data_IF_618142605086
#
_entry.id   IF_618142605086
#
_cell.length_a   1.000
_cell.length_b   1.000
_cell.length_c   1.000
_cell.angle_alpha   90.00
_cell.angle_beta   90.00
_cell.angle_gamma   90.00
#
_symmetry.space_group_name_H-M   'P 1'
#
loop_
_entity.id
_entity.type
_entity.pdbx_description
1 polymer ?
#
# COMPACT_ATOMS: atom_id res chain seq x y z
N UNK A 1 -46.36 -108.03 -28.35
CA UNK A 1 -45.93 -109.49 -27.50
C UNK A 1 -45.80 -111.01 -27.94
N UNK A 2 -47.83 -110.94 -28.14
CA UNK A 2 -48.24 -112.28 -29.05
C UNK A 2 -47.38 -112.75 -30.00
N UNK A 3 -47.25 -111.90 -31.00
CA UNK A 3 -47.04 -112.21 -32.29
C UNK A 3 -45.85 -112.47 -32.30
N UNK A 4 -44.74 -111.73 -31.48
CA UNK A 4 -42.80 -112.19 -31.28
C UNK A 4 -43.20 -113.71 -30.94
N UNK A 5 -43.91 -113.81 -29.98
CA UNK A 5 -43.78 -115.23 -28.69
C UNK A 5 -44.94 -116.45 -30.07
N UNK A 6 -45.77 -115.75 -30.81
CA UNK A 6 -45.75 -117.11 -31.97
C UNK A 6 -44.83 -117.41 -32.99
N UNK A 7 -44.23 -116.15 -33.50
CA UNK A 7 -43.04 -116.85 -34.04
C UNK A 7 -41.84 -117.14 -33.52
N UNK A 8 -41.47 -116.94 -32.00
CA UNK A 8 -40.49 -117.73 -31.62
C UNK A 8 -40.97 -119.20 -31.57
N UNK A 9 -41.94 -119.60 -31.75
CA UNK A 9 -42.69 -121.04 -31.12
C UNK A 9 -42.08 -121.90 -32.44
N UNK A 10 -42.09 -121.43 -33.22
CA UNK A 10 -41.80 -122.11 -34.94
C UNK A 10 -40.24 -122.12 -35.11
N UNK A 11 -39.48 -121.47 -34.13
CA UNK A 11 -37.95 -120.88 -34.70
C UNK A 11 -37.40 -122.15 -33.74
N UNK A 12 -36.02 -122.08 -34.92
CA UNK A 12 -34.89 -123.23 -35.01
C UNK A 12 -33.64 -122.82 -34.69
N UNK A 13 -33.24 -123.50 -33.49
CA UNK A 13 -31.45 -123.29 -33.73
C UNK A 13 -30.72 -122.91 -34.58
N UNK A 14 -29.95 -121.81 -35.16
CA UNK A 14 -28.87 -121.53 -36.38
C UNK A 14 -28.19 -122.60 -36.09
N UNK A 15 -27.55 -122.87 -34.85
CA UNK A 15 -26.65 -123.87 -34.98
C UNK A 15 -26.33 -125.25 -34.39
N UNK A 16 -27.86 -126.00 -34.43
CA UNK A 16 -28.47 -127.44 -34.14
C UNK A 16 -29.34 -127.61 -35.02
N UNK A 17 -29.81 -126.42 -35.54
CA UNK A 17 -31.32 -127.43 -36.47
C UNK A 17 -32.11 -127.55 -35.80
N UNK A 18 -32.41 -127.61 -34.35
CA UNK A 18 -33.57 -128.52 -33.29
C UNK A 18 -34.33 -126.60 -32.65
N UNK A 19 -35.89 -127.17 -32.76
CA UNK A 19 -36.49 -126.38 -31.89
C UNK A 19 -35.70 -126.19 -30.92
N UNK A 20 -36.07 -124.51 -30.73
CA UNK A 20 -35.78 -124.29 -29.06
C UNK A 20 -36.70 -124.21 -28.25
N UNK A 21 -36.06 -124.72 -27.14
CA UNK A 21 -37.15 -124.78 -26.14
C UNK A 21 -37.61 -123.38 -25.73
N UNK A 22 -39.46 -124.06 -25.17
CA UNK A 22 -39.92 -123.04 -24.45
C UNK A 22 -39.48 -122.61 -23.12
N UNK A 23 -39.01 -122.85 -22.60
CA UNK A 23 -38.09 -121.95 -21.23
C UNK A 23 -36.54 -121.14 -21.87
N UNK A 24 -36.21 -121.88 -23.20
CA UNK A 24 -35.15 -120.91 -23.19
C UNK A 24 -35.99 -119.64 -24.13
N UNK A 25 -37.31 -119.73 -24.89
CA UNK A 25 -37.81 -118.44 -25.29
C UNK A 25 -38.20 -117.55 -23.79
N UNK A 26 -38.31 -117.99 -22.95
CA UNK A 26 -39.36 -117.00 -22.37
C UNK A 26 -37.96 -116.45 -21.48
N UNK A 27 -37.18 -116.84 -21.57
CA UNK A 27 -35.59 -116.46 -20.68
C UNK A 27 -34.93 -115.02 -21.64
N UNK A 28 -35.16 -115.36 -22.71
CA UNK A 28 -35.10 -114.43 -23.97
C UNK A 28 -35.74 -113.21 -24.35
N UNK A 29 -37.43 -113.26 -23.64
CA UNK A 29 -38.69 -112.45 -23.72
C UNK A 29 -38.04 -111.56 -22.38
N UNK A 30 -37.60 -112.35 -21.61
CA UNK A 30 -37.49 -111.71 -20.10
C UNK A 30 -36.28 -110.13 -19.91
N UNK A 31 -35.01 -111.51 -21.12
CA UNK A 31 -34.08 -110.44 -21.26
C UNK A 31 -34.41 -108.99 -21.97
N UNK A 32 -34.95 -109.64 -23.48
CA UNK A 32 -35.41 -108.28 -23.87
C UNK A 32 -36.37 -106.87 -23.35
N UNK A 33 -37.33 -107.52 -22.69
CA UNK A 33 -38.12 -106.47 -21.56
C UNK A 33 -37.14 -106.01 -20.58
N UNK A 34 -36.08 -106.60 -19.66
CA UNK A 34 -35.05 -105.74 -18.98
C UNK A 34 -34.55 -104.64 -20.11
N UNK A 35 -33.81 -105.57 -20.71
CA UNK A 35 -32.81 -104.41 -21.76
C UNK A 35 -33.61 -103.12 -22.70
N UNK A 36 -34.64 -103.54 -22.52
CA UNK A 36 -35.84 -102.80 -23.20
C UNK A 36 -36.56 -101.59 -22.10
N UNK A 37 -36.64 -102.13 -21.21
CA UNK A 37 -36.71 -101.08 -19.77
C UNK A 37 -35.45 -100.14 -19.92
N UNK A 38 -34.17 -100.87 -19.68
CA UNK A 38 -32.59 -100.14 -19.51
C UNK A 38 -32.76 -99.34 -20.56
N UNK A 39 -32.79 -99.43 -21.77
CA UNK A 39 -33.09 -98.52 -23.18
C UNK A 39 -33.99 -97.03 -22.86
N UNK A 40 -34.91 -97.44 -22.25
CA UNK A 40 -35.87 -96.58 -22.08
C UNK A 40 -35.55 -95.42 -21.02
N UNK A 41 -34.68 -96.22 -20.01
CA UNK A 41 -34.35 -95.49 -18.69
C UNK A 41 -33.22 -94.55 -19.09
N UNK A 42 -32.62 -94.81 -20.04
CA UNK A 42 -31.28 -94.09 -20.94
C UNK A 42 -31.51 -93.17 -21.69
N UNK A 43 -33.12 -93.70 -22.14
CA UNK A 43 -33.47 -92.52 -23.20
C UNK A 43 -33.91 -90.93 -22.19
N UNK A 44 -35.04 -91.49 -21.03
CA UNK A 44 -35.44 -90.44 -20.49
C UNK A 44 -34.18 -89.99 -19.62
N UNK A 45 -33.17 -90.50 -19.06
CA UNK A 45 -31.98 -89.69 -19.10
C UNK A 45 -31.26 -88.82 -19.76
N UNK A 46 -31.19 -89.11 -20.74
CA UNK A 46 -30.70 -88.30 -21.90
C UNK A 46 -31.50 -86.70 -22.33
N UNK A 47 -32.71 -87.02 -22.62
CA UNK A 47 -33.72 -86.22 -22.19
C UNK A 47 -33.88 -84.56 -21.18
N UNK A 48 -33.81 -85.82 -19.75
CA UNK A 48 -33.08 -84.97 -18.16
C UNK A 48 -31.77 -83.97 -18.88
N UNK A 49 -30.81 -84.72 -19.17
CA UNK A 49 -29.90 -84.29 -19.17
C UNK A 49 -29.43 -83.34 -20.22
N UNK A 50 -30.29 -83.33 -21.40
CA UNK A 50 -30.30 -82.03 -22.36
C UNK A 50 -31.44 -81.14 -22.10
N UNK A 51 -32.32 -81.09 -21.12
CA UNK A 51 -33.16 -80.22 -21.19
C UNK A 51 -32.28 -79.47 -20.14
N UNK A 52 -31.85 -80.11 -19.13
CA UNK A 52 -30.60 -79.29 -17.86
C UNK A 52 -29.62 -79.12 -18.95
N UNK A 53 -28.99 -79.51 -19.59
CA UNK A 53 -28.37 -78.40 -20.48
C UNK A 53 -28.23 -77.04 -21.16
N UNK A 54 -29.83 -77.15 -21.66
CA UNK A 54 -29.84 -76.26 -22.59
C UNK A 54 -30.19 -75.11 -21.62
N UNK A 55 -31.14 -75.04 -20.28
CA UNK A 55 -31.26 -74.23 -18.76
C UNK A 55 -30.05 -73.78 -18.51
N UNK A 56 -28.72 -74.38 -18.60
CA UNK A 56 -27.51 -73.95 -17.72
C UNK A 56 -27.33 -72.91 -19.44
N UNK A 57 -26.83 -73.85 -20.13
CA UNK A 57 -26.84 -72.78 -21.57
C UNK A 57 -27.55 -71.28 -21.55
N UNK A 58 -28.35 -71.22 -21.44
CA UNK A 58 -29.46 -70.06 -21.67
C UNK A 58 -29.36 -69.44 -20.31
N UNK A 59 -28.90 -70.03 -18.59
CA UNK A 59 -28.67 -68.87 -17.77
C UNK A 59 -27.19 -68.56 -17.91
N UNK A 60 -26.64 -69.36 -18.99
CA UNK A 60 -25.23 -68.76 -18.87
C UNK A 60 -25.22 -67.56 -19.84
N UNK A 61 -26.16 -67.28 -20.95
CA UNK A 61 -25.98 -66.53 -22.19
C UNK A 61 -26.62 -65.16 -21.14
N UNK A 62 -27.87 -65.73 -20.75
CA UNK A 62 -28.68 -64.44 -19.97
C UNK A 62 -27.57 -63.95 -18.83
N UNK A 63 -26.54 -64.42 -18.27
CA UNK A 63 -25.35 -63.60 -17.40
C UNK A 63 -24.60 -62.83 -18.34
N UNK A 64 -23.91 -63.07 -19.32
CA UNK A 64 -23.18 -63.14 -20.58
C UNK A 64 -23.66 -61.55 -21.02
N UNK A 65 -25.27 -61.36 -21.12
CA UNK A 65 -25.58 -60.69 -21.98
C UNK A 65 -25.77 -59.67 -20.54
N UNK A 66 -26.21 -59.75 -19.51
CA UNK A 66 -25.96 -59.15 -18.17
C UNK A 66 -24.64 -58.43 -18.00
N UNK A 67 -23.73 -59.12 -18.63
CA UNK A 67 -22.62 -58.56 -17.90
C UNK A 67 -21.98 -57.56 -19.46
N UNK A 68 -22.36 -57.50 -20.72
CA UNK A 68 -22.73 -56.65 -21.72
C UNK A 68 -22.77 -55.07 -21.18
N UNK A 69 -24.17 -55.70 -20.47
CA UNK A 69 -24.83 -54.56 -19.71
C UNK A 69 -23.96 -53.77 -18.34
N UNK A 70 -23.03 -55.00 -17.84
CA UNK A 70 -22.23 -54.10 -16.57
C UNK A 70 -21.05 -53.52 -17.60
N UNK A 71 -21.33 -52.22 -17.63
CA UNK A 71 -20.49 -50.99 -18.49
C UNK A 71 -19.29 -50.97 -17.63
N UNK A 72 -18.07 -51.72 -17.83
CA UNK A 72 -16.74 -51.90 -17.42
C UNK A 72 -15.95 -50.72 -17.93
N UNK A 73 -16.49 -49.98 -19.37
CA UNK A 73 -15.99 -49.16 -19.47
C UNK A 73 -16.29 -47.91 -19.05
N UNK A 74 -17.52 -48.01 -18.47
CA UNK A 74 -18.25 -46.49 -17.67
C UNK A 74 -17.86 -46.35 -16.36
N UNK A 75 -17.44 -47.95 -16.01
CA UNK A 75 -16.59 -47.86 -14.27
C UNK A 75 -15.37 -47.13 -14.71
N UNK A 76 -14.59 -47.54 -15.32
CA UNK A 76 -13.26 -46.94 -15.62
C UNK A 76 -13.34 -45.63 -15.96
N UNK A 77 -14.19 -45.12 -16.74
CA UNK A 77 -14.57 -43.86 -16.86
C UNK A 77 -13.74 -42.74 -15.52
N UNK A 78 -15.60 -43.33 -14.96
CA UNK A 78 -16.40 -42.92 -13.79
C UNK A 78 -15.03 -42.60 -12.99
N UNK A 79 -13.76 -43.76 -12.68
CA UNK A 79 -12.63 -44.37 -11.99
C UNK A 79 -11.95 -42.62 -12.71
N UNK A 80 -11.41 -42.86 -14.13
CA UNK A 80 -11.01 -41.69 -14.24
C UNK A 80 -11.23 -40.37 -13.96
N UNK A 81 -12.57 -40.01 -14.32
CA UNK A 81 -12.93 -38.75 -13.78
C UNK A 81 -13.13 -38.21 -12.82
N UNK A 82 -13.33 -39.41 -11.02
CA UNK A 82 -12.97 -39.13 -10.14
C UNK A 82 -11.32 -38.86 -9.80
N UNK A 83 -10.58 -39.49 -10.42
CA UNK A 83 -9.70 -39.00 -10.25
C UNK A 83 -8.95 -37.55 -10.48
N UNK A 84 -9.38 -37.24 -12.18
CA UNK A 84 -8.75 -36.10 -12.56
C UNK A 84 -10.12 -34.72 -11.55
N UNK A 85 -10.64 -35.02 -11.17
CA UNK A 85 -11.13 -33.87 -10.35
C UNK A 85 -10.70 -33.51 -8.86
N UNK A 86 -10.43 -34.97 -8.30
CA UNK A 86 -9.67 -35.12 -7.51
C UNK A 86 -8.34 -34.04 -7.66
N UNK A 87 -7.71 -34.36 -8.51
CA UNK A 87 -5.98 -33.66 -9.01
C UNK A 87 -6.64 -32.50 -9.04
N UNK A 88 -7.86 -31.69 -9.70
CA UNK A 88 -8.41 -30.45 -9.95
C UNK A 88 -8.34 -29.97 -8.11
N UNK A 89 -8.85 -30.46 -7.38
CA UNK A 89 -9.40 -30.24 -5.63
C UNK A 89 -8.25 -29.87 -5.48
N UNK A 90 -7.21 -30.72 -5.07
CA UNK A 90 -5.56 -30.60 -5.02
C UNK A 90 -5.15 -29.12 -5.35
N UNK A 91 -4.90 -29.12 -6.69
CA UNK A 91 -4.48 -27.80 -7.29
C UNK A 91 -5.06 -26.42 -6.28
N UNK A 92 -6.68 -26.51 -6.70
CA UNK A 92 -7.51 -25.53 -6.03
C UNK A 92 -7.13 -25.26 -4.97
N UNK A 93 -7.27 -26.20 -3.58
CA UNK A 93 -6.57 -26.16 -2.41
C UNK A 93 -4.89 -25.83 -1.93
N UNK A 94 -4.17 -25.81 -2.74
CA UNK A 94 -2.87 -25.38 -2.87
C UNK A 94 -2.81 -24.19 -3.37
N UNK A 95 -3.38 -23.63 -4.33
CA UNK A 95 -4.28 -22.30 -4.85
C UNK A 95 -4.36 -21.22 -3.50
N UNK A 96 -5.41 -22.08 -2.68
CA UNK A 96 -6.15 -21.08 -2.12
C UNK A 96 -5.51 -20.97 -0.48
N UNK A 97 -4.54 -21.94 -0.34
CA UNK A 97 -3.32 -21.84 0.58
C UNK A 97 -2.00 -20.85 0.22
N UNK A 98 -1.73 -20.95 -0.93
CA UNK A 98 -0.80 -19.61 -1.61
C UNK A 98 -1.66 -18.41 -1.61
N UNK A 99 -3.00 -17.94 -1.26
CA UNK A 99 -3.82 -16.38 -1.30
C UNK A 99 -3.51 -16.60 0.34
N UNK A 100 -4.12 -17.57 0.84
CA UNK A 100 -3.75 -17.22 2.55
C UNK A 100 -2.57 -17.11 3.19
N UNK A 101 -1.60 -17.69 2.72
CA UNK A 101 -0.40 -17.53 2.74
C UNK A 101 -0.05 -15.38 2.47
N UNK A 102 -0.39 -15.09 1.34
CA UNK A 102 0.06 -14.16 0.59
C UNK A 102 -0.96 -12.98 1.46
N UNK A 103 -2.10 -13.28 1.92
CA UNK A 103 -3.19 -11.99 3.01
C UNK A 103 -2.58 -12.02 3.79
N UNK A 104 -1.90 -13.05 4.38
CA UNK A 104 -1.43 -12.84 5.77
C UNK A 104 -0.26 -11.94 5.96
N UNK A 105 0.92 -12.27 4.92
CA UNK A 105 1.93 -11.19 4.83
C UNK A 105 1.86 -10.07 4.50
N UNK A 106 0.42 -9.70 3.42
CA UNK A 106 0.05 -8.52 3.33
C UNK A 106 -0.42 -7.99 4.24
N UNK A 107 -1.52 -8.62 5.45
CA UNK A 107 -1.85 -8.01 6.52
C UNK A 107 -0.92 -7.63 7.52
N UNK A 108 0.33 -8.29 7.62
CA UNK A 108 1.42 -8.29 8.32
C UNK A 108 2.09 -6.74 8.23
N UNK A 109 2.64 -6.44 6.81
CA UNK A 109 3.12 -5.49 6.08
C UNK A 109 2.11 -4.56 6.31
N UNK A 110 0.93 -4.44 6.01
CA UNK A 110 -0.52 -3.14 6.26
C UNK A 110 0.01 -2.91 7.25
N UNK A 111 -0.02 -3.82 8.65
CA UNK A 111 -0.18 -3.48 10.00
C UNK A 111 1.31 -2.73 10.21
N UNK A 112 2.34 -3.11 10.14
CA UNK A 112 3.79 -2.24 10.02
C UNK A 112 3.79 -0.72 9.60
N UNK A 113 3.12 -0.80 8.29
CA UNK A 113 3.00 0.46 7.60
C UNK A 113 1.91 1.63 8.38
N UNK A 114 0.93 1.21 8.63
CA UNK A 114 -0.40 1.63 9.52
C UNK A 114 0.68 2.15 11.16
N UNK A 115 1.95 1.47 12.19
CA UNK A 115 2.39 1.97 12.96
C UNK A 115 3.10 3.01 12.51
N UNK A 116 3.68 2.39 11.38
CA UNK A 116 5.41 3.50 11.08
C UNK A 116 4.41 4.98 10.78
N UNK A 117 2.90 5.00 9.71
CA UNK A 117 2.17 5.93 9.97
C UNK A 117 2.12 6.75 10.77
N UNK A 118 1.73 6.10 11.64
CA UNK A 118 1.14 6.65 13.18
C UNK A 118 2.08 7.40 13.79
N UNK A 119 3.38 6.62 13.86
CA UNK A 119 4.36 7.29 14.55
C UNK A 119 4.86 8.62 13.93
N UNK A 120 4.89 8.85 12.40
CA UNK A 120 5.02 9.97 11.65
C UNK A 120 4.46 11.14 11.83
N UNK A 121 3.04 10.68 11.86
CA UNK A 121 1.98 11.87 12.22
C UNK A 121 1.76 12.44 13.41
N UNK A 122 2.29 12.01 14.23
CA UNK A 122 2.26 12.05 15.78
C UNK A 122 4.03 12.94 15.52
N UNK A 123 5.00 12.58 15.56
CA UNK A 123 5.99 13.63 14.84
C UNK A 123 5.38 14.76 14.16
N UNK A 124 4.64 14.56 12.98
CA UNK A 124 4.82 15.81 12.22
C UNK A 124 3.57 16.51 12.99
N UNK A 125 2.80 16.36 13.96
CA UNK A 125 1.95 17.06 14.63
C UNK A 125 2.72 17.77 15.45
N UNK A 126 3.77 17.24 16.94
CA UNK A 126 4.66 18.06 17.42
C UNK A 126 6.06 18.93 16.52
N UNK A 127 6.28 18.85 15.64
CA UNK A 127 7.09 19.48 14.37
C UNK A 127 6.24 20.61 13.94
N UNK A 128 4.35 20.25 13.62
CA UNK A 128 3.89 21.64 13.98
C UNK A 128 3.64 22.74 14.45
N UNK A 129 3.42 22.16 15.92
CA UNK A 129 3.46 22.43 17.06
C UNK A 129 4.65 23.96 17.86
N UNK A 130 5.89 22.90 17.19
CA UNK A 130 7.07 23.58 17.16
C UNK A 130 7.51 24.82 16.09
N UNK A 131 7.15 24.94 15.08
CA UNK A 131 6.73 25.65 14.04
C UNK A 131 6.19 26.61 14.64
N UNK A 132 4.27 26.38 14.60
CA UNK A 132 3.92 27.40 15.75
C UNK A 132 4.37 28.33 16.56
N UNK A 133 5.36 27.47 17.37
CA UNK A 133 6.22 28.61 18.85
C UNK A 133 7.08 29.70 18.08
N UNK A 134 7.58 29.12 17.25
CA UNK A 134 8.92 30.05 16.37
C UNK A 134 8.10 30.89 15.43
N UNK A 135 7.18 30.76 14.93
CA UNK A 135 6.23 31.77 14.34
C UNK A 135 6.17 32.90 15.11
N UNK A 136 5.12 32.40 16.07
CA UNK A 136 4.57 33.70 16.83
C UNK A 136 5.78 34.09 17.97
N UNK A 137 6.96 33.48 17.97
CA UNK A 137 8.09 34.30 18.34
C UNK A 137 8.75 35.55 17.35
N UNK A 138 8.97 34.93 16.71
CA UNK A 138 8.99 35.95 15.03
C UNK A 138 8.59 36.81 15.16
N UNK A 139 7.13 36.57 14.69
CA UNK A 139 6.19 37.74 14.28
C UNK A 139 5.98 38.61 15.94
N UNK A 140 6.76 38.38 17.45
CA UNK A 140 6.62 39.26 18.44
C UNK A 140 8.29 40.10 18.24
N UNK A 141 9.24 39.25 17.83
CA UNK A 141 10.18 39.88 17.68
C UNK A 141 10.18 40.81 16.56
N UNK A 142 9.15 40.66 15.14
CA UNK A 142 9.60 41.97 14.19
C UNK A 142 8.55 42.67 14.61
N UNK A 143 7.96 43.00 15.74
CA UNK A 143 6.61 43.78 15.94
C UNK A 143 7.68 45.11 17.44
N UNK A 144 8.16 44.31 17.81
CA UNK A 144 9.23 44.42 18.92
C UNK A 144 10.39 45.33 17.97
N UNK A 145 10.76 45.03 16.97
CA UNK A 145 12.18 45.56 16.50
C UNK A 145 11.81 46.70 15.25
N UNK A 146 9.75 46.45 14.88
CA UNK A 146 9.25 48.24 14.29
C UNK A 146 9.28 48.86 15.21
N UNK A 147 8.63 48.61 16.36
CA UNK A 147 8.66 50.26 17.60
C UNK A 147 10.04 50.38 17.60
N UNK A 148 11.21 49.95 18.32
CA UNK A 148 12.53 50.37 18.37
C UNK A 148 13.16 50.97 17.43
N UNK A 149 12.71 50.45 15.90
CA UNK A 149 13.11 51.55 14.64
C UNK A 149 12.47 52.63 14.86
N UNK A 150 10.32 52.52 15.03
CA UNK A 150 10.23 54.17 14.74
C UNK A 150 10.47 54.46 15.95
N UNK A 151 11.12 54.62 17.41
CA UNK A 151 11.64 55.15 18.46
C UNK A 151 12.85 55.89 18.34
N UNK A 152 13.99 55.20 17.68
CA UNK A 152 15.24 55.40 17.32
C UNK A 152 15.08 56.62 16.07
N UNK A 153 13.93 56.84 15.27
CA UNK A 153 13.78 57.04 13.88
C UNK A 153 13.18 59.05 14.58
N UNK A 154 11.78 58.74 15.48
CA UNK A 154 11.28 59.68 16.32
C UNK A 154 12.69 60.48 17.30
N UNK A 155 13.35 59.57 17.55
CA UNK A 155 14.54 60.25 18.28
C UNK A 155 15.75 61.20 17.43
N UNK A 156 15.74 60.54 16.32
CA UNK A 156 16.71 61.17 15.22
C UNK A 156 16.31 62.49 14.79
N UNK A 157 15.23 62.58 14.60
CA UNK A 157 14.48 63.68 13.71
C UNK A 157 14.56 65.12 14.90
N UNK A 158 14.16 64.50 16.00
CA UNK A 158 14.70 65.26 17.64
C UNK A 158 15.94 65.94 18.01
N UNK A 159 16.79 65.11 17.98
CA UNK A 159 18.32 64.89 17.62
C UNK A 159 18.48 66.49 16.59
N UNK A 160 17.71 65.93 15.13
CA UNK A 160 18.28 67.18 14.05
C UNK A 160 17.74 68.59 14.41
N UNK A 161 16.50 68.20 14.66
CA UNK A 161 15.88 69.53 14.95
C UNK A 161 16.25 70.51 16.40
N UNK A 162 16.60 69.75 17.27
CA UNK A 162 17.32 70.32 18.37
C UNK A 162 18.97 71.09 17.76
N UNK A 163 19.32 70.03 17.36
CA UNK A 163 20.73 70.42 16.23
C UNK A 163 20.74 72.08 15.80
N UNK A 164 19.53 72.29 14.95
CA UNK A 164 19.31 73.20 14.34
C UNK A 164 18.74 74.32 14.63
N UNK A 165 17.82 74.40 15.97
CA UNK A 165 17.43 75.29 16.94
C UNK A 165 18.44 75.87 17.70
N UNK A 166 19.86 75.04 18.10
CA UNK A 166 20.97 75.44 19.17
C UNK A 166 21.80 76.28 18.22
N UNK A 167 21.84 76.80 16.71
CA UNK A 167 22.19 77.47 16.25
C UNK A 167 23.90 77.46 16.44
N UNK A 168 23.99 78.49 16.94
CA UNK A 168 25.69 78.81 16.64
C UNK A 168 26.31 77.82 18.41
N UNK A 169 25.36 77.24 19.27
CA UNK A 169 25.68 76.34 20.30
C UNK A 169 26.41 75.09 20.07
N UNK A 170 26.30 74.54 19.10
CA UNK A 170 26.60 73.18 18.49
C UNK A 170 28.34 73.67 17.51
N UNK A 171 28.25 74.94 17.74
CA UNK A 171 29.97 74.98 16.65
C UNK A 171 30.87 75.94 17.33
N UNK A 172 31.77 75.02 18.56
CA UNK A 172 32.86 75.43 19.29
C UNK A 172 33.66 76.85 18.69
N UNK A 173 34.53 76.25 17.25
CA UNK A 173 34.85 77.32 17.10
C UNK A 173 34.75 78.47 16.08
N UNK A 174 33.06 78.65 15.65
CA UNK A 174 32.65 79.91 15.96
C UNK A 174 31.83 80.85 17.01
N UNK A 175 31.82 80.17 17.77
CA UNK A 175 31.73 80.45 19.42
C UNK A 175 33.01 81.35 20.02
N UNK A 176 33.68 80.35 19.82
CA UNK A 176 35.58 80.96 20.24
C UNK A 176 35.68 82.34 19.33
N UNK A 177 35.36 81.98 17.58
CA UNK A 177 35.65 83.71 16.56
C UNK A 177 34.73 84.95 17.71
N UNK A 178 33.97 84.18 17.74
CA UNK A 178 32.30 85.45 18.36
C UNK A 178 32.80 86.00 19.50
N UNK A 179 33.26 85.48 20.22
CA UNK A 179 33.94 85.86 21.99
C UNK A 179 35.22 86.42 21.37
N UNK A 180 36.47 86.22 20.43
CA UNK A 180 37.37 87.08 19.93
C UNK A 180 37.25 88.24 19.54
N UNK A 181 36.10 88.54 18.52
CA UNK A 181 35.20 89.43 17.62
C UNK A 181 35.40 90.34 18.72
N UNK A 182 33.87 90.19 19.63
CA UNK A 182 33.51 90.69 20.85
C UNK A 182 34.26 91.70 21.09
N UNK A 183 35.99 90.80 22.26
CA UNK A 183 36.28 91.26 22.88
C UNK A 183 37.24 92.25 21.65
N UNK A 184 37.68 91.75 20.81
CA UNK A 184 38.35 93.28 19.60
C UNK A 184 37.43 94.13 19.75
N UNK A 185 35.59 94.01 19.37
CA UNK A 185 35.08 95.47 19.13
C UNK A 185 35.11 95.65 20.73
N UNK A 186 35.29 95.40 21.71
CA UNK A 186 35.18 96.66 23.05
C UNK A 186 36.48 97.08 22.59
N UNK A 187 37.56 96.34 22.49
CA UNK A 187 38.83 97.12 23.06
C UNK A 187 38.81 98.23 21.85
N UNK A 188 38.23 97.92 20.15
CA UNK A 188 37.97 99.26 18.93
C UNK A 188 36.97 100.70 20.24
N UNK A 189 36.16 99.88 20.65
CA UNK A 189 35.43 101.14 21.47
C UNK A 189 35.98 101.52 22.39
N UNK A 190 36.86 101.69 23.54
CA UNK A 190 37.90 101.94 24.59
C UNK A 190 38.67 103.08 23.61
N UNK A 191 39.10 102.57 22.35
CA UNK A 191 39.98 102.84 21.68
C UNK A 191 39.35 104.23 21.02
N UNK A 192 38.32 104.31 20.47
CA UNK A 192 37.76 105.23 19.80
C UNK A 192 36.98 106.81 21.05
N UNK A 193 36.85 106.01 22.31
CA UNK A 193 36.38 107.03 22.95
C UNK A 193 38.17 107.30 23.63
N UNK A 194 39.00 106.80 23.82
CA UNK A 194 40.27 107.59 24.48
C UNK A 194 40.77 108.73 23.02
N UNK A 195 40.58 108.28 21.83
CA UNK A 195 41.21 109.38 20.50
C UNK A 195 39.67 110.22 20.22
N UNK A 196 38.52 110.32 21.05
CA UNK A 196 37.34 111.33 20.92
C UNK A 196 37.67 112.08 21.81
N UNK A 197 38.39 111.67 23.31
CA UNK A 197 39.05 112.39 24.26
C UNK A 197 40.13 113.43 23.96
N UNK A 198 41.23 112.86 23.19
CA UNK A 198 42.03 113.67 22.58
C UNK A 198 41.85 114.47 21.10
N UNK A 199 41.05 113.66 20.86
CA UNK A 199 40.33 114.78 19.75
C UNK A 199 40.16 116.31 20.28
N UNK A 200 38.73 115.71 21.17
CA UNK A 200 38.55 117.05 22.22
C UNK A 200 39.27 117.86 22.62
N UNK A 201 40.17 116.95 23.47
CA UNK A 201 41.35 118.33 24.06
C UNK A 201 42.30 118.68 23.04
N UNK A 202 42.79 118.01 21.73
CA UNK A 202 43.41 118.72 20.31
C UNK A 202 42.97 119.58 19.66
N UNK A 203 41.33 119.72 19.74
CA UNK A 203 40.10 121.01 19.47
C UNK A 203 40.44 121.89 20.14
N UNK A 204 40.68 121.46 21.50
CA UNK A 204 40.36 123.21 22.82
C UNK A 204 41.88 123.24 22.22
N UNK A 205 43.46 122.77 21.90
CA UNK A 205 44.23 123.40 22.01
C UNK A 205 44.34 124.02 20.70
N UNK A 206 43.76 123.91 19.65
CA UNK A 206 43.72 124.10 18.45
C UNK A 206 43.04 126.15 18.19
N UNK A 207 41.73 125.74 19.42
CA UNK A 207 41.03 126.96 19.98
C UNK A 207 41.59 127.65 20.60
N UNK A 208 42.73 127.18 21.42
CA UNK A 208 43.08 127.91 22.13
C UNK A 208 44.84 128.68 20.92
N UNK A 209 45.27 127.80 20.31
CA UNK A 209 46.57 128.36 19.22
C UNK A 209 45.68 129.69 18.28
N UNK A 210 44.65 129.39 17.95
CA UNK A 210 43.73 130.30 16.71
C UNK A 210 43.45 131.57 18.06
N UNK A 211 43.32 131.24 18.94
CA UNK A 211 43.28 132.51 19.41
C UNK A 211 44.61 133.25 20.13
N UNK A 212 45.41 132.46 19.93
CA UNK A 212 46.70 133.28 20.26
C UNK A 212 47.59 133.63 18.80
N UNK A 213 46.96 133.02 18.11
CA UNK A 213 47.58 133.37 16.71
C UNK A 213 46.03 135.16 16.08
N UNK A 214 45.19 134.99 16.26
CA UNK A 214 44.45 136.46 16.35
C UNK A 214 45.05 137.48 17.30
N UNK A 215 45.37 136.70 18.58
CA UNK A 215 46.02 137.63 19.15
C UNK A 215 47.63 138.52 18.97
N UNK A 216 48.29 137.82 18.07
CA UNK A 216 49.53 138.02 17.33
C UNK A 216 49.57 138.68 16.44
N UNK A 217 48.60 138.70 15.75
CA UNK A 217 47.83 139.01 14.58
C UNK A 217 47.54 140.37 14.95
N UNK A 218 47.05 140.51 16.29
CA UNK A 218 46.11 142.46 16.52
C UNK A 218 47.85 142.88 17.31
N UNK A 219 48.74 142.62 17.43
CA UNK A 219 49.98 142.72 17.75
C UNK A 219 51.18 143.24 17.08
N UNK A 220 51.05 143.56 16.07
CA UNK A 220 51.52 144.31 14.71
C UNK A 220 50.71 145.23 14.84
N UNK A 221 50.30 146.54 15.16
CA UNK A 221 50.44 147.56 14.99
C UNK A 221 50.74 148.63 15.83
#
# INVERSE_FOLDING_TARGET
MEFKKQIALVAVNSRSGKPILPKDMDQHFVMENRKEGEVVNVRLENIKLKNKLKKKEHQLKSKEELAEGLHLIDFEQLKIENQTYNEKIEERNEELLKLRKKITSTVQVLTHLKEKLQFVQAENHVQKGKLREVEELAARKRDLLSRTKQARDALRIDNQRLRQNCGLLGNEPLLRDFEERKDETDDLKDKLESLRVLHAELTMNLNGVRRKIDQARGGRA
#
